data_IF_247933503935
#
_entry.id   IF_247933503935
#
_cell.length_a   1.000
_cell.length_b   1.000
_cell.length_c   1.000
_cell.angle_alpha   90.00
_cell.angle_beta   90.00
_cell.angle_gamma   90.00
#
_symmetry.space_group_name_H-M   'P 1'
#
loop_
_entity.id
_entity.type
_entity.pdbx_description
1 polymer ?
#
# COMPACT_ATOMS: atom_id res chain seq x y z
N UNK A 1 5.46 8.11 -24.78
CA UNK A 1 5.34 9.13 -23.80
C UNK A 1 5.53 8.93 -22.90
N UNK A 2 5.23 7.10 -22.10
CA UNK A 2 5.80 6.50 -20.76
C UNK A 2 7.11 6.28 -20.94
N UNK A 3 8.08 7.09 -21.15
CA UNK A 3 9.66 6.63 -21.17
C UNK A 3 10.33 8.22 -20.50
N UNK A 4 9.40 9.03 -20.37
CA UNK A 4 9.91 10.62 -20.33
C UNK A 4 9.92 10.72 -18.74
N UNK A 5 8.99 10.71 -18.57
CA UNK A 5 8.27 10.61 -16.92
C UNK A 5 9.23 10.22 -15.98
N UNK A 6 9.46 9.02 -16.07
CA UNK A 6 10.32 8.02 -15.09
C UNK A 6 11.71 9.05 -14.77
N UNK A 7 12.04 9.51 -15.57
CA UNK A 7 13.60 10.36 -15.55
C UNK A 7 13.74 11.26 -15.10
N UNK A 8 12.46 12.68 -14.52
CA UNK A 8 12.46 13.41 -13.85
C UNK A 8 12.03 12.92 -12.37
N UNK A 9 11.33 12.30 -12.24
CA UNK A 9 11.35 11.38 -10.97
C UNK A 9 12.65 11.50 -10.14
N UNK A 10 13.22 10.53 -10.87
CA UNK A 10 14.55 10.28 -10.30
C UNK A 10 15.66 11.60 -10.12
N UNK A 11 15.43 12.84 -11.04
CA UNK A 11 16.25 13.90 -10.56
C UNK A 11 15.82 14.50 -9.58
N UNK A 12 14.54 14.65 -8.98
CA UNK A 12 14.29 15.34 -8.26
C UNK A 12 15.02 14.99 -6.60
N UNK A 13 14.61 13.71 -6.35
CA UNK A 13 15.04 12.71 -5.43
C UNK A 13 16.62 12.91 -5.22
N UNK A 14 17.51 12.87 -6.04
CA UNK A 14 18.80 12.84 -5.96
C UNK A 14 19.18 14.85 -5.88
N UNK A 15 18.73 15.87 -6.07
CA UNK A 15 18.58 17.17 -5.87
C UNK A 15 18.22 17.69 -3.83
N UNK A 16 17.35 16.36 -2.97
CA UNK A 16 17.25 16.95 -1.72
C UNK A 16 18.30 15.76 -1.03
N UNK A 17 18.70 15.08 -1.68
CA UNK A 17 20.51 14.24 -1.17
C UNK A 17 20.97 14.70 -1.38
N UNK A 18 21.68 15.34 -1.97
CA UNK A 18 23.00 16.64 -2.14
C UNK A 18 23.00 17.54 -1.30
N UNK A 19 21.86 17.88 -0.47
CA UNK A 19 22.30 18.98 0.58
C UNK A 19 22.56 18.85 1.68
N UNK A 20 22.72 17.64 2.18
CA UNK A 20 23.10 17.22 3.53
C UNK A 20 24.61 16.64 3.59
N UNK A 21 25.29 17.68 3.71
CA UNK A 21 26.81 17.61 3.56
C UNK A 21 26.76 17.31 5.31
N UNK A 22 27.14 15.89 5.73
CA UNK A 22 27.13 15.34 7.28
C UNK A 22 29.10 15.74 7.28
N UNK A 23 29.54 16.41 7.75
CA UNK A 23 30.80 16.09 8.33
C UNK A 23 30.81 16.12 9.84
N UNK A 24 31.41 15.06 10.49
CA UNK A 24 32.27 13.98 11.60
C UNK A 24 32.56 15.28 12.78
N UNK A 25 31.66 15.35 14.05
CA UNK A 25 32.21 15.99 14.63
C UNK A 25 31.17 16.66 16.17
N UNK A 26 31.61 16.16 16.93
CA UNK A 26 30.85 16.47 18.58
C UNK A 26 29.48 16.25 18.85
N UNK A 27 29.27 15.93 19.86
CA UNK A 27 27.67 15.61 20.31
C UNK A 27 27.85 16.84 21.47
N UNK A 28 26.94 18.10 20.97
CA UNK A 28 26.37 18.72 21.90
C UNK A 28 24.41 18.82 22.45
N UNK A 29 24.28 18.22 22.96
CA UNK A 29 22.76 18.95 23.35
C UNK A 29 22.36 20.00 23.13
N UNK A 30 21.07 20.02 22.08
CA UNK A 30 20.49 21.30 21.83
C UNK A 30 19.26 20.65 22.18
N UNK A 31 19.11 21.62 23.94
CA UNK A 31 17.50 22.04 24.41
C UNK A 31 16.95 22.81 23.21
N UNK A 32 16.02 22.89 23.65
CA UNK A 32 14.85 24.03 22.78
C UNK A 32 15.03 24.77 21.83
N UNK A 33 14.55 24.37 20.76
CA UNK A 33 14.18 25.01 19.04
C UNK A 33 12.38 25.78 19.78
N UNK A 34 12.31 26.54 20.43
CA UNK A 34 10.91 27.21 20.09
C UNK A 34 11.05 26.76 18.94
N UNK A 35 9.99 26.34 18.00
CA UNK A 35 8.86 26.61 16.61
C UNK A 35 8.56 27.81 16.79
N UNK A 36 8.27 29.16 16.08
CA UNK A 36 7.78 29.80 16.06
C UNK A 36 6.09 29.97 15.72
N UNK A 37 5.15 30.15 16.37
CA UNK A 37 4.05 30.28 16.68
C UNK A 37 3.30 30.97 15.53
N UNK A 38 4.36 31.87 14.71
CA UNK A 38 3.79 32.85 13.87
C UNK A 38 3.92 31.98 12.19
N UNK A 39 4.06 30.78 11.96
CA UNK A 39 3.90 30.14 10.75
C UNK A 39 2.44 29.18 10.48
N UNK A 40 1.92 28.78 11.56
CA UNK A 40 0.88 28.31 11.37
C UNK A 40 -0.94 29.15 10.75
N UNK A 41 -0.10 30.80 11.09
CA UNK A 41 -1.50 31.84 10.24
C UNK A 41 -1.27 32.07 8.95
N UNK A 42 -0.23 31.64 7.91
CA UNK A 42 -0.08 32.04 6.51
C UNK A 42 -0.27 30.74 5.58
N UNK A 43 -0.87 30.27 5.59
CA UNK A 43 -1.19 28.97 4.55
C UNK A 43 -2.74 29.34 4.64
N UNK A 44 -3.18 30.26 4.49
CA UNK A 44 -5.01 30.40 4.22
C UNK A 44 -4.74 31.38 2.74
N UNK A 45 -4.61 30.05 1.96
CA UNK A 45 -5.03 30.44 0.38
C UNK A 45 -6.60 30.42 0.19
N UNK A 46 -7.37 31.39 -0.06
CA UNK A 46 -8.55 30.88 -0.37
C UNK A 46 -8.96 29.56 -0.88
N UNK A 47 -10.07 29.20 -0.39
CA UNK A 47 -10.94 27.72 -0.91
C UNK A 47 -10.30 27.93 -1.95
N UNK A 48 -9.87 26.83 -2.89
CA UNK A 48 -9.93 27.30 -4.59
C UNK A 48 -11.49 27.69 -5.32
N UNK A 49 -11.32 28.54 -5.69
CA UNK A 49 -12.22 29.64 -6.79
C UNK A 49 -12.67 28.40 -8.17
N UNK A 50 -14.12 27.98 -8.25
CA UNK A 50 -13.91 27.01 -9.05
C UNK A 50 -13.37 27.62 -10.78
N UNK A 51 -12.59 27.05 -11.80
CA UNK A 51 -12.04 27.43 -12.92
C UNK A 51 -13.59 27.95 -13.79
N UNK A 52 -12.98 28.84 -15.09
CA UNK A 52 -14.06 28.87 -15.93
C UNK A 52 -15.14 27.92 -16.56
N UNK A 53 -13.69 27.15 -16.82
CA UNK A 53 -14.10 25.82 -17.09
C UNK A 53 -15.31 24.90 -16.29
N UNK A 54 -14.82 24.79 -15.12
CA UNK A 54 -15.79 24.02 -14.13
C UNK A 54 -16.82 24.71 -13.79
N UNK A 55 -16.78 26.19 -13.71
CA UNK A 55 -18.43 26.75 -14.10
C UNK A 55 -19.26 26.65 -14.75
N UNK A 56 -18.44 26.84 -16.07
CA UNK A 56 -19.67 26.12 -17.71
C UNK A 56 -19.88 25.14 -17.55
N UNK A 57 -19.57 23.91 -17.09
CA UNK A 57 -19.61 22.43 -16.97
C UNK A 57 -20.71 21.94 -15.72
N UNK A 58 -20.91 22.90 -14.79
CA UNK A 58 -22.03 22.31 -14.02
C UNK A 58 -23.07 22.34 -13.90
N UNK A 59 -23.87 20.95 -13.94
CA UNK A 59 -25.15 20.84 -14.69
C UNK A 59 -26.30 21.11 -13.25
N UNK A 60 -25.88 20.49 -12.38
CA UNK A 60 -26.18 20.16 -11.27
C UNK A 60 -25.24 20.82 -9.77
N UNK A 61 -26.12 21.34 -8.53
CA UNK A 61 -24.98 21.85 -7.34
C UNK A 61 -26.44 21.20 -6.40
N UNK A 62 -25.51 20.67 -5.42
CA UNK A 62 -26.24 19.60 -4.23
C UNK A 62 -25.71 19.75 -3.09
N UNK A 63 -25.84 20.39 -2.11
CA UNK A 63 -24.84 20.21 -0.81
C UNK A 63 -23.60 20.68 -0.97
N UNK A 64 -23.54 21.74 -1.80
CA UNK A 64 -22.22 22.18 -2.32
C UNK A 64 -21.23 21.43 -3.53
N UNK A 65 -22.07 20.67 -3.42
CA UNK A 65 -20.77 19.56 -4.63
C UNK A 65 -21.25 19.97 -5.89
N UNK A 66 -20.44 19.90 -6.75
CA UNK A 66 -20.88 20.55 -8.04
C UNK A 66 -20.62 19.83 -8.83
N UNK A 67 -21.49 19.30 -9.48
CA UNK A 67 -21.66 17.96 -11.09
C UNK A 67 -22.17 18.32 -11.91
N UNK A 68 -21.08 17.63 -12.82
CA UNK A 68 -21.21 17.48 -14.37
C UNK A 68 -21.57 16.73 -15.14
N UNK A 69 -22.91 16.70 -15.85
CA UNK A 69 -23.95 15.14 -16.09
C UNK A 69 -23.03 14.84 -17.37
N UNK A 70 -22.48 13.78 -17.78
CA UNK A 70 -21.63 13.00 -18.81
C UNK A 70 -22.42 11.47 -19.44
N UNK A 71 -21.47 10.78 -19.94
CA UNK A 71 -21.42 9.56 -20.21
C UNK A 71 -19.86 9.14 -19.29
N UNK A 72 -20.57 7.37 -19.31
CA UNK A 72 -19.41 6.28 -18.76
C UNK A 72 -18.39 6.51 -19.81
N UNK A 73 -18.28 6.79 -21.45
CA UNK A 73 -17.27 6.55 -22.36
C UNK A 73 -16.48 7.60 -22.09
N UNK A 74 -16.58 8.90 -21.48
CA UNK A 74 -15.47 9.56 -21.43
C UNK A 74 -14.69 9.07 -20.15
N UNK A 75 -15.16 7.71 -19.22
CA UNK A 75 -14.03 7.29 -18.05
C UNK A 75 -13.64 5.89 -19.02
N UNK A 76 -14.31 5.43 -19.97
CA UNK A 76 -13.83 4.05 -20.15
C UNK A 76 -12.85 3.09 -19.88
N UNK A 77 -11.65 4.05 -19.77
CA UNK A 77 -10.32 3.25 -19.63
C UNK A 77 -10.52 3.16 -17.76
N UNK A 78 -11.40 3.54 -17.13
CA UNK A 78 -11.76 2.99 -15.70
C UNK A 78 -12.81 2.54 -15.78
N UNK A 79 -13.70 2.74 -16.72
CA UNK A 79 -15.12 2.14 -15.84
C UNK A 79 -15.37 0.90 -16.65
N UNK A 80 -14.76 0.85 -17.79
CA UNK A 80 -15.04 -0.68 -18.76
C UNK A 80 -15.37 -2.47 -17.86
N UNK A 81 -14.67 -2.22 -16.83
CA UNK A 81 -14.83 -3.30 -16.13
C UNK A 81 -15.82 -3.43 -14.88
N UNK A 82 -16.62 -2.10 -14.62
CA UNK A 82 -17.49 -1.77 -13.37
C UNK A 82 -19.42 -2.03 -14.28
N UNK A 83 -18.75 -2.21 -15.29
CA UNK A 83 -20.30 -3.18 -15.97
C UNK A 83 -21.02 -2.08 -16.60
N UNK A 84 -20.30 -0.64 -16.64
CA UNK A 84 -21.13 0.36 -17.83
C UNK A 84 -20.74 0.27 -19.07
N UNK A 85 -21.57 0.59 -20.11
CA UNK A 85 -21.97 0.93 -21.08
C UNK A 85 -21.47 2.53 -21.44
N UNK A 86 -20.33 2.76 -22.66
CA UNK A 86 -19.97 4.10 -22.89
C UNK A 86 -21.40 5.00 -23.12
N UNK A 87 -22.61 5.08 -23.26
CA UNK A 87 -23.34 5.33 -23.56
C UNK A 87 -24.28 5.74 -22.38
N UNK A 88 -23.93 4.80 -21.12
CA UNK A 88 -24.41 5.06 -19.58
C UNK A 88 -24.31 6.42 -19.19
N UNK A 89 -25.43 7.25 -19.07
CA UNK A 89 -25.60 8.20 -18.46
C UNK A 89 -24.73 8.40 -16.93
N UNK A 90 -24.00 9.34 -16.53
CA UNK A 90 -23.37 9.61 -15.35
C UNK A 90 -23.51 11.14 -14.58
N UNK A 91 -22.95 10.97 -13.48
CA UNK A 91 -22.59 12.81 -12.78
C UNK A 91 -21.57 12.16 -12.27
N UNK A 92 -20.34 13.50 -13.07
CA UNK A 92 -19.02 13.44 -12.42
C UNK A 92 -18.86 14.39 -11.30
N UNK A 93 -18.88 14.40 -10.22
CA UNK A 93 -18.24 15.41 -9.31
C UNK A 93 -17.32 16.20 -9.75
N UNK A 94 -16.97 17.41 -9.83
CA UNK A 94 -16.01 18.49 -10.68
C UNK A 94 -15.44 19.08 -9.12
N UNK A 95 -16.41 19.35 -8.31
CA UNK A 95 -15.53 20.59 -7.44
C UNK A 95 -16.63 20.64 -6.06
N UNK A 96 -16.36 21.17 -5.05
CA UNK A 96 -16.99 21.00 -3.72
C UNK A 96 -16.76 22.71 -3.77
N UNK A 97 -18.28 23.55 -3.19
CA UNK A 97 -17.74 24.84 -3.12
C UNK A 97 -18.80 25.04 -1.74
N UNK A 98 -18.04 25.58 -1.22
CA UNK A 98 -18.19 25.34 0.44
C UNK A 98 -19.39 27.43 0.42
N UNK A 99 -20.06 27.32 1.17
CA UNK A 99 -21.16 28.76 1.61
C UNK A 99 -21.05 29.25 3.07
N UNK A 100 -20.86 30.45 3.48
CA UNK A 100 -20.52 30.71 4.74
C UNK A 100 -21.82 31.62 4.99
N UNK A 101 -22.29 31.28 6.41
CA UNK A 101 -23.32 32.42 6.96
C UNK A 101 -23.39 34.13 7.07
N UNK A 102 -23.96 34.37 7.29
CA UNK A 102 -24.07 36.02 8.07
C UNK A 102 -22.61 36.16 8.78
N UNK A 103 -22.67 35.07 9.85
CA UNK A 103 -21.35 35.31 10.77
C UNK A 103 -20.05 34.42 10.57
N UNK A 104 -19.95 34.15 9.42
CA UNK A 104 -18.80 33.23 8.82
C UNK A 104 -18.64 31.89 9.08
N UNK A 105 -19.61 31.24 9.46
CA UNK A 105 -19.52 30.15 9.82
C UNK A 105 -19.67 28.94 8.56
N UNK A 106 -19.12 28.25 8.09
CA UNK A 106 -19.20 27.27 7.36
C UNK A 106 -20.64 26.45 7.00
N UNK A 107 -21.37 26.41 5.90
CA UNK A 107 -22.76 25.99 5.48
C UNK A 107 -22.90 24.32 5.68
N UNK A 108 -21.33 23.65 4.92
CA UNK A 108 -21.18 22.14 4.55
C UNK A 108 -20.07 22.28 5.15
N UNK A 109 -20.30 21.44 6.68
CA UNK A 109 -19.57 20.69 7.60
C UNK A 109 -19.18 18.69 7.42
N UNK A 110 -20.55 18.69 6.76
CA UNK A 110 -20.41 16.82 6.73
C UNK A 110 -20.79 17.02 5.61
N UNK A 111 -19.58 16.18 4.45
CA UNK A 111 -19.84 15.81 3.61
C UNK A 111 -20.10 14.22 2.66
N UNK A 112 -21.26 14.23 1.97
CA UNK A 112 -21.39 12.75 1.48
C UNK A 112 -21.69 12.76 0.15
N UNK A 113 -20.72 12.51 -0.49
CA UNK A 113 -20.54 12.18 -2.17
C UNK A 113 -21.90 11.36 -1.71
N UNK A 114 -22.95 11.28 -2.69
CA UNK A 114 -24.21 10.31 -2.90
C UNK A 114 -23.07 8.92 -4.39
N UNK A 115 -23.46 7.62 -4.10
CA UNK A 115 -23.63 6.48 -5.34
C UNK A 115 -24.46 6.57 -6.39
N UNK A 116 -25.91 7.92 -6.04
CA UNK A 116 -26.25 7.80 -7.44
C UNK A 116 -27.53 8.89 -6.99
N UNK A 117 -27.62 9.97 -8.06
CA UNK A 117 -28.53 10.98 -8.14
C UNK A 117 -29.67 10.92 -8.79
N UNK A 118 -31.04 10.83 -8.64
CA UNK A 118 -32.19 9.78 -9.79
C UNK A 118 -31.97 9.14 -10.35
N UNK A 119 -30.96 8.06 -9.85
CA UNK A 119 -30.81 6.52 -10.41
C UNK A 119 -29.66 6.59 -11.50
N UNK A 120 -29.26 8.24 -11.93
CA UNK A 120 -27.74 7.90 -12.35
C UNK A 120 -26.63 7.57 -11.10
N UNK A 121 -25.78 6.98 -11.85
CA UNK A 121 -24.44 6.83 -10.89
C UNK A 121 -23.55 8.32 -10.59
N UNK A 122 -22.78 8.38 -9.82
CA UNK A 122 -21.93 9.43 -9.43
C UNK A 122 -20.57 8.92 -9.35
N UNK A 123 -19.45 9.59 -10.14
CA UNK A 123 -18.51 9.43 -10.10
C UNK A 123 -17.75 10.31 -9.20
N UNK A 124 -16.48 9.91 -8.56
CA UNK A 124 -15.86 11.23 -7.70
C UNK A 124 -14.75 11.61 -8.81
N UNK A 125 -14.79 12.52 -9.38
CA UNK A 125 -12.69 12.98 -9.89
C UNK A 125 -12.98 14.10 -9.02
N UNK A 126 -12.62 14.84 -8.16
CA UNK A 126 -12.99 15.57 -7.47
C UNK A 126 -11.63 15.62 -5.92
N UNK A 127 -10.92 16.32 -6.05
CA UNK A 127 -9.95 16.13 -4.83
C UNK A 127 -10.65 17.55 -3.82
N UNK A 128 -10.65 17.02 -2.26
CA UNK A 128 -10.77 17.90 -0.93
C UNK A 128 -9.65 18.33 -0.73
N UNK A 129 -8.93 18.96 -1.23
CA UNK A 129 -7.78 20.08 -0.80
C UNK A 129 -8.35 21.44 -0.14
N UNK A 130 -7.80 21.59 1.19
CA UNK A 130 -7.69 22.82 2.00
C UNK A 130 -8.90 23.22 2.45
N UNK A 131 -9.83 22.11 2.65
CA UNK A 131 -10.71 22.46 3.03
C UNK A 131 -11.37 22.45 4.28
N UNK A 132 -10.54 22.74 5.57
CA UNK A 132 -10.35 23.12 7.02
C UNK A 132 -11.97 23.10 7.78
N UNK A 133 -13.16 23.66 7.00
CA UNK A 133 -14.26 23.49 7.69
C UNK A 133 -14.77 22.16 7.32
N UNK A 134 -14.62 20.87 6.29
CA UNK A 134 -14.95 19.66 6.92
C UNK A 134 -14.56 18.99 7.75
N UNK A 135 -15.67 18.51 8.26
CA UNK A 135 -15.72 17.80 9.71
C UNK A 135 -15.98 16.03 9.57
N UNK A 136 -16.34 16.40 8.30
CA UNK A 136 -16.34 14.49 8.00
C UNK A 136 -16.89 14.38 6.98
N UNK A 137 -16.69 13.49 5.73
CA UNK A 137 -15.99 13.03 4.43
C UNK A 137 -16.54 11.98 4.36
N UNK A 138 -17.69 11.45 3.32
CA UNK A 138 -17.96 10.20 3.15
C UNK A 138 -18.37 10.02 1.73
N UNK A 139 -17.68 9.37 1.15
CA UNK A 139 -17.26 9.16 -0.40
C UNK A 139 -18.31 7.64 -0.94
N UNK A 140 -19.56 7.86 -1.45
CA UNK A 140 -20.81 6.41 -1.72
C UNK A 140 -20.30 6.55 -3.50
N UNK A 141 -19.74 7.34 -3.96
CA UNK A 141 -19.54 7.47 -5.54
C UNK A 141 -19.74 5.82 -6.02
N UNK A 142 -20.09 5.81 -6.94
CA UNK A 142 -20.46 3.84 -7.57
C UNK A 142 -18.95 4.16 -7.89
N UNK A 143 -17.72 5.20 -8.41
CA UNK A 143 -16.30 4.99 -8.67
C UNK A 143 -15.63 6.29 -8.40
N UNK A 144 -14.37 6.01 -7.83
CA UNK A 144 -13.30 7.34 -7.62
C UNK A 144 -12.35 7.01 -8.77
N UNK A 145 -12.42 8.18 -9.49
CA UNK A 145 -11.30 8.59 -10.97
C UNK A 145 -10.74 9.84 -10.87
N UNK A 146 -9.51 9.89 -11.76
CA UNK A 146 -9.34 10.73 -12.12
C UNK A 146 -9.98 11.50 -13.60
N UNK A 147 -10.46 13.01 -13.80
CA UNK A 147 -10.49 13.63 -15.02
C UNK A 147 -9.49 15.01 -14.80
N UNK A 148 -9.94 15.83 -16.21
CA UNK A 148 -9.40 16.99 -16.84
C UNK A 148 -9.67 18.11 -15.79
N UNK A 149 -11.02 17.92 -15.31
CA UNK A 149 -11.90 18.72 -14.03
C UNK A 149 -11.41 18.71 -12.74
N UNK A 150 -10.95 17.53 -12.06
CA UNK A 150 -10.48 17.47 -10.42
C UNK A 150 -9.06 17.99 -10.30
N UNK A 151 -8.12 18.86 -10.92
CA UNK A 151 -7.63 18.93 -10.61
C UNK A 151 -7.35 20.92 -10.33
N UNK A 152 -7.63 20.97 -9.37
CA UNK A 152 -7.41 22.59 -8.77
C UNK A 152 -5.94 23.21 -8.68
N UNK A 153 -4.77 22.22 -8.18
CA UNK A 153 -3.42 22.77 -8.27
C UNK A 153 -2.75 22.99 -8.89
N UNK A 154 -2.12 23.76 -9.44
CA UNK A 154 -1.13 24.05 -10.35
C UNK A 154 0.32 23.46 -9.38
N UNK A 155 0.79 22.67 -8.49
CA UNK A 155 1.69 22.06 -8.09
C UNK A 155 1.45 20.40 -8.20
N UNK A 156 2.76 20.21 -8.99
CA UNK A 156 2.67 18.91 -9.78
C UNK A 156 2.74 17.58 -8.46
N UNK A 157 3.27 18.02 -7.17
CA UNK A 157 3.69 17.32 -5.70
C UNK A 157 1.87 17.01 -5.39
N UNK A 158 0.61 17.82 -5.36
CA UNK A 158 -0.93 17.68 -5.36
C UNK A 158 -1.60 17.07 -5.92
N UNK A 159 -1.26 16.79 -7.32
CA UNK A 159 -2.24 16.18 -8.48
C UNK A 159 -2.61 15.07 -8.21
N UNK A 160 -2.32 14.15 -7.33
CA UNK A 160 -2.70 12.96 -6.79
C UNK A 160 -3.23 13.10 -5.17
N UNK A 161 -3.06 13.57 -4.89
CA UNK A 161 -4.10 13.88 -3.57
C UNK A 161 -5.47 14.09 -3.80
N UNK A 162 -6.08 13.36 -2.95
CA UNK A 162 -7.49 13.31 -2.89
C UNK A 162 -8.26 13.71 -1.80
N UNK A 163 -7.34 14.20 -0.66
CA UNK A 163 -8.14 14.45 0.79
C UNK A 163 -6.81 15.11 1.14
N UNK A 164 -6.21 15.98 1.35
CA UNK A 164 -5.64 17.16 2.34
C UNK A 164 -5.42 18.44 2.68
N UNK A 165 -5.22 19.05 3.95
CA UNK A 165 -5.01 19.92 4.21
C UNK A 165 -6.49 20.25 5.18
N UNK A 166 -7.22 18.91 5.00
CA UNK A 166 -8.45 19.18 5.93
C UNK A 166 -8.29 19.27 7.43
N UNK A 167 -7.74 20.29 7.77
CA UNK A 167 -7.50 20.25 9.38
C UNK A 167 -8.45 20.07 10.12
N UNK A 168 -9.50 19.98 10.18
CA UNK A 168 -10.69 20.37 10.66
C UNK A 168 -11.41 18.68 10.78
N UNK A 169 -11.04 17.63 9.93
CA UNK A 169 -11.45 16.76 8.96
C UNK A 169 -11.33 15.43 10.74
N UNK A 170 -12.46 15.17 11.30
CA UNK A 170 -12.46 13.82 12.24
C UNK A 170 -13.02 12.54 11.52
N UNK A 171 -13.63 12.54 10.34
CA UNK A 171 -14.08 11.33 9.89
C UNK A 171 -14.02 11.03 8.78
N UNK A 172 -13.31 10.40 8.31
CA UNK A 172 -13.40 10.18 6.56
C UNK A 172 -13.90 8.59 6.19
N UNK A 173 -14.54 8.42 5.48
CA UNK A 173 -14.97 7.17 4.78
C UNK A 173 -14.37 6.95 3.21
N UNK A 174 -13.85 6.49 2.69
CA UNK A 174 -13.39 6.20 1.65
C UNK A 174 -14.31 5.52 0.87
N UNK A 175 -14.32 5.87 -0.99
CA UNK A 175 -15.05 5.24 -1.45
C UNK A 175 -14.37 3.79 -1.43
N UNK A 176 -15.29 2.95 -1.82
CA UNK A 176 -15.37 1.04 -2.11
C UNK A 176 -14.21 0.87 -3.29
N UNK A 177 -14.12 1.58 -4.52
CA UNK A 177 -13.00 1.31 -5.53
C UNK A 177 -11.89 1.59 -5.06
N UNK A 178 -11.47 2.54 -4.32
CA UNK A 178 -10.14 2.98 -3.49
C UNK A 178 -9.35 1.65 -3.28
N UNK A 179 -8.19 1.77 -3.84
CA UNK A 179 -7.28 0.65 -3.93
C UNK A 179 -5.67 0.87 -3.25
N UNK A 180 -5.51 1.66 -2.92
CA UNK A 180 -4.37 2.16 -2.89
C UNK A 180 -4.61 3.96 -1.72
N UNK A 181 -3.37 4.10 -0.76
CA UNK A 181 -3.91 5.09 -0.36
C UNK A 181 -2.42 5.50 -0.17
N UNK A 182 -2.20 6.87 -0.82
CA UNK A 182 -0.09 7.26 -0.98
C UNK A 182 -0.29 8.35 0.36
N UNK A 183 1.18 8.38 0.44
CA UNK A 183 1.42 9.59 1.43
C UNK A 183 0.92 10.75 1.73
N UNK A 184 0.55 11.23 0.63
CA UNK A 184 -0.16 12.46 0.38
C UNK A 184 -1.70 12.84 0.54
N UNK A 185 -1.71 11.69 0.65
CA UNK A 185 -3.20 11.75 0.57
C UNK A 185 -4.17 12.36 1.68
N UNK A 186 -3.68 11.85 2.86
CA UNK A 186 -4.22 12.44 4.20
C UNK A 186 -3.57 13.59 4.92
N UNK A 187 -2.36 14.17 3.74
CA UNK A 187 -1.66 15.55 4.92
C UNK A 187 -2.33 16.16 5.19
N UNK A 188 -1.65 16.95 6.32
CA UNK A 188 -2.41 18.02 7.20
C UNK A 188 -3.93 17.89 7.57
N UNK A 189 -3.96 16.45 7.90
CA UNK A 189 -5.41 16.38 8.62
C UNK A 189 -5.61 15.51 9.73
N UNK A 190 -4.86 17.05 10.37
CA UNK A 190 -4.74 16.84 11.99
C UNK A 190 -5.67 16.41 13.28
N UNK A 191 -6.91 16.65 12.57
CA UNK A 191 -8.01 16.21 13.76
C UNK A 191 -8.58 14.93 13.12
N UNK A 192 -8.14 14.17 11.94
CA UNK A 192 -8.59 12.81 12.04
C UNK A 192 -8.30 11.98 12.95
N UNK A 193 -9.70 11.86 13.62
CA UNK A 193 -9.96 10.39 14.43
C UNK A 193 -9.96 9.13 13.93
N UNK A 194 -11.41 9.13 12.62
CA UNK A 194 -11.51 7.65 12.41
C UNK A 194 -11.83 8.03 10.69
N UNK A 195 -11.00 7.04 10.09
CA UNK A 195 -10.58 6.76 8.79
C UNK A 195 -11.20 5.05 8.68
N UNK A 196 -11.85 4.99 7.82
CA UNK A 196 -12.61 3.64 7.02
C UNK A 196 -11.74 3.19 5.72
N UNK A 197 -11.47 1.99 6.11
CA UNK A 197 -10.44 1.38 4.76
C UNK A 197 -11.59 0.78 3.65
N UNK A 198 -11.81 0.89 2.75
CA UNK A 198 -12.42 -0.17 1.94
C UNK A 198 -11.96 -1.70 1.55
N UNK A 199 -13.14 -1.88 1.23
CA UNK A 199 -12.71 -3.77 0.84
C UNK A 199 -11.79 -3.85 -0.23
N UNK A 200 -11.89 -2.94 -1.13
CA UNK A 200 -11.13 -2.58 -2.39
C UNK A 200 -9.75 -2.34 -2.55
N UNK A 201 -8.97 -2.01 -1.02
CA UNK A 201 -7.86 -1.34 -0.42
C UNK A 201 -6.91 -2.72 -0.28
N UNK A 202 -5.60 -2.22 -1.62
CA UNK A 202 -4.56 -3.53 -1.29
C UNK A 202 -3.59 -2.67 -1.03
N UNK A 203 -3.26 -1.42 -0.67
CA UNK A 203 -1.93 -0.96 -0.38
C UNK A 203 -2.38 0.64 0.35
N UNK A 204 -1.92 0.39 1.36
CA UNK A 204 -1.50 1.93 2.72
C UNK A 204 0.06 1.86 2.70
N UNK A 205 0.42 2.90 1.94
CA UNK A 205 2.45 3.72 1.94
C UNK A 205 2.84 3.65 3.11
N UNK A 206 3.99 3.42 3.49
CA UNK A 206 4.42 4.61 4.11
C UNK A 206 4.19 5.81 4.86
N UNK A 207 4.08 6.45 5.72
CA UNK A 207 3.84 7.67 5.94
C UNK A 207 2.43 7.98 5.47
N UNK A 208 1.30 7.35 4.91
CA UNK A 208 0.04 7.80 4.29
C UNK A 208 -0.55 8.47 5.53
N UNK A 209 -0.33 8.16 7.29
CA UNK A 209 -0.68 8.49 8.41
C UNK A 209 0.02 9.57 8.86
N UNK A 210 1.11 10.12 8.17
CA UNK A 210 1.99 10.84 9.17
C UNK A 210 1.66 11.93 10.46
N UNK A 211 0.82 12.76 9.42
CA UNK A 211 0.46 14.15 9.82
C UNK A 211 -0.72 13.91 10.63
N UNK A 212 -1.59 12.83 10.59
CA UNK A 212 -3.21 12.43 11.29
C UNK A 212 -2.98 11.71 13.00
N UNK A 213 -2.31 12.95 13.57
CA UNK A 213 -1.66 12.96 15.12
C UNK A 213 -2.82 12.34 16.04
N UNK A 214 -4.37 12.63 15.76
CA UNK A 214 -5.42 12.39 16.66
C UNK A 214 -6.18 11.22 15.85
N UNK A 215 -5.47 10.75 15.26
CA UNK A 215 -5.78 9.01 14.52
C UNK A 215 -5.55 8.10 15.90
N UNK A 216 -7.32 7.43 15.86
CA UNK A 216 -7.48 6.43 16.88
C UNK A 216 -7.64 5.16 16.72
N UNK A 217 -8.58 5.61 15.53
CA UNK A 217 -9.73 4.36 15.19
C UNK A 217 -9.45 3.78 13.46
N UNK A 218 -8.90 3.04 13.36
CA UNK A 218 -9.09 2.78 11.51
C UNK A 218 -9.63 1.41 11.55
N UNK A 219 -10.62 1.83 10.87
CA UNK A 219 -11.77 0.49 10.18
C UNK A 219 -11.24 -0.27 9.16
N UNK A 220 -11.86 -1.60 8.82
CA UNK A 220 -11.34 -1.72 7.38
C UNK A 220 -12.44 -2.86 7.45
N UNK A 221 -12.84 -2.56 6.25
CA UNK A 221 -14.00 -3.74 5.54
C UNK A 221 -13.25 -5.55 5.42
N UNK A 222 -12.30 -5.36 4.87
CA UNK A 222 -11.33 -6.60 4.80
C UNK A 222 -9.84 -6.45 4.78
N UNK A 223 -9.37 -6.56 6.11
CA UNK A 223 -8.12 -6.59 6.23
C UNK A 223 -7.39 -7.40 5.51
N UNK A 224 -7.46 -8.49 5.21
CA UNK A 224 -7.12 -9.47 4.48
C UNK A 224 -7.05 -9.27 2.85
N UNK A 225 -7.70 -8.26 2.44
CA UNK A 225 -7.44 -7.88 0.88
C UNK A 225 -6.51 -7.01 0.55
N UNK A 226 -5.66 -6.52 1.53
CA UNK A 226 -4.38 -5.71 1.69
C UNK A 226 -3.11 -6.58 1.23
N UNK A 227 -2.25 -6.30 0.64
CA UNK A 227 -0.97 -6.55 0.38
C UNK A 227 0.01 -6.32 1.17
N UNK A 228 0.03 -4.49 1.36
CA UNK A 228 0.98 -3.83 1.79
C UNK A 228 0.15 -2.59 2.80
N UNK A 229 1.15 -2.78 4.09
CA UNK A 229 0.36 -1.59 5.38
C UNK A 229 1.63 -1.15 6.02
N UNK A 230 2.42 -0.11 4.75
CA UNK A 230 3.61 0.83 5.86
C UNK A 230 3.25 1.29 6.95
N UNK A 231 2.12 2.28 6.68
CA UNK A 231 1.89 3.33 7.60
C UNK A 231 1.37 3.23 8.81
N UNK A 232 0.88 1.44 8.87
CA UNK A 232 0.00 1.09 10.06
C UNK A 232 1.56 0.52 10.72
N UNK A 233 2.70 0.70 10.33
CA UNK A 233 3.93 0.14 11.21
C UNK A 233 4.71 1.46 11.81
N UNK A 234 4.40 2.89 11.17
CA UNK A 234 4.29 4.23 11.72
C UNK A 234 3.33 4.58 12.87
N UNK A 235 2.69 3.81 12.76
CA UNK A 235 1.88 4.09 14.70
C UNK A 235 1.93 3.14 15.69
N UNK A 236 2.32 3.93 16.81
CA UNK A 236 3.06 2.78 17.49
C UNK A 236 1.74 2.73 18.13
N UNK A 237 0.48 2.85 18.57
CA UNK A 237 -0.65 2.71 19.41
C UNK A 237 -1.20 1.66 18.60
N UNK A 238 -1.16 1.75 17.09
CA UNK A 238 -1.89 0.26 16.62
C UNK A 238 -1.02 -0.62 16.84
N UNK A 239 0.35 -0.33 17.06
CA UNK A 239 1.56 -1.91 16.33
C UNK A 239 0.83 -2.28 17.94
N UNK A 240 1.42 -1.52 18.99
CA UNK A 240 1.38 -1.89 20.41
C UNK A 240 -0.16 -2.60 21.04
N UNK A 241 -1.02 -2.27 19.95
CA UNK A 241 -2.84 -2.84 20.75
C UNK A 241 -2.74 -4.81 19.58
N UNK A 242 -1.70 -4.60 18.62
CA UNK A 242 -1.96 -5.89 17.74
C UNK A 242 -0.78 -6.92 17.93
N UNK A 243 0.20 -6.57 18.77
CA UNK A 243 1.24 -7.05 19.05
C UNK A 243 1.04 -8.28 19.71
N UNK A 244 1.26 -9.55 19.58
CA UNK A 244 0.97 -10.41 20.29
C UNK A 244 2.33 -10.47 21.10
N UNK A 245 2.43 -11.91 22.11
CA UNK A 245 3.33 -11.69 23.06
C UNK A 245 4.70 -12.71 22.93
N UNK A 246 4.50 -12.99 21.42
CA UNK A 246 5.62 -13.27 20.65
C UNK A 246 6.15 -12.53 19.81
N UNK A 247 5.97 -11.15 20.03
CA UNK A 247 6.33 -10.41 18.80
C UNK A 247 5.86 -10.06 17.55
N UNK A 248 4.71 -11.12 17.57
CA UNK A 248 3.87 -11.11 15.56
C UNK A 248 3.16 -9.89 16.37
N UNK A 249 2.42 -8.53 15.12
CA UNK A 249 1.79 -8.34 15.01
C UNK A 249 0.16 -8.56 13.76
N UNK A 250 -0.49 -9.45 14.92
CA UNK A 250 -1.98 -9.80 13.64
C UNK A 250 -3.14 -9.38 13.82
N UNK A 251 -3.80 -8.70 12.61
CA UNK A 251 -4.75 -8.29 13.11
C UNK A 251 -5.70 -9.11 11.66
N UNK A 252 -6.81 -9.56 12.40
CA UNK A 252 -7.75 -10.56 11.65
C UNK A 252 -7.37 -11.30 10.19
N UNK A 253 -6.42 -11.86 11.44
CA UNK A 253 -5.56 -13.14 10.65
C UNK A 253 -4.81 -12.55 9.54
N UNK A 254 -4.33 -10.94 9.47
CA UNK A 254 -3.42 -10.44 8.77
C UNK A 254 -1.57 -10.56 9.63
N UNK A 255 -0.86 -11.36 8.91
CA UNK A 255 0.33 -10.86 9.53
C UNK A 255 0.92 -9.94 9.12
N UNK A 256 0.89 -8.46 9.98
CA UNK A 256 1.78 -7.40 9.21
C UNK A 256 3.06 -7.14 9.90
N UNK A 257 3.96 -7.91 10.84
CA UNK A 257 5.18 -7.85 11.10
C UNK A 257 5.50 -8.75 11.68
N UNK A 258 6.62 -9.13 12.32
CA UNK A 258 7.06 -9.79 13.25
C UNK A 258 8.19 -10.06 13.45
N UNK A 259 8.72 -8.89 14.45
CA UNK A 259 9.99 -8.81 14.95
C UNK A 259 10.32 -10.08 16.45
N UNK A 260 11.24 -10.37 16.23
CA UNK A 260 12.33 -11.13 17.55
C UNK A 260 13.34 -11.89 17.38
N UNK A 261 13.99 -10.45 18.39
CA UNK A 261 15.85 -11.26 17.79
C UNK A 261 16.10 -12.75 18.55
N UNK A 262 15.88 -13.55 17.35
CA UNK A 262 17.38 -14.70 17.97
C UNK A 262 15.80 -15.70 18.41
N UNK A 263 14.47 -15.26 18.48
CA UNK A 263 12.96 -16.37 18.31
C UNK A 263 12.86 -17.29 17.41
N UNK A 264 11.91 -18.06 17.48
CA UNK A 264 10.96 -18.65 16.67
C UNK A 264 9.91 -18.22 16.74
N UNK A 265 9.79 -17.49 15.27
CA UNK A 265 8.23 -17.23 14.50
C UNK A 265 7.61 -18.24 14.02
N UNK A 266 6.39 -18.67 14.30
CA UNK A 266 5.57 -19.56 13.76
C UNK A 266 4.54 -19.71 13.47
N UNK A 267 4.62 -20.28 11.63
CA UNK A 267 2.92 -19.45 11.05
C UNK A 267 2.31 -20.55 10.90
N UNK A 268 0.78 -20.46 11.24
CA UNK A 268 -0.09 -21.03 11.35
C UNK A 268 -1.39 -20.88 10.75
N UNK A 269 -2.16 -21.86 10.41
CA UNK A 269 -3.26 -21.25 9.65
C UNK A 269 -4.52 -20.81 10.27
N UNK A 270 -4.45 -21.44 11.60
CA UNK A 270 -5.80 -20.98 12.85
C UNK A 270 -5.69 -19.27 13.06
N UNK A 271 -3.71 -18.98 13.10
CA UNK A 271 -3.42 -17.91 13.57
C UNK A 271 -3.25 -16.56 12.49
N UNK A 272 -2.68 -17.09 10.86
CA UNK A 272 -2.38 -16.24 10.30
C UNK A 272 -3.24 -16.82 8.88
N UNK A 273 -3.50 -15.79 8.06
CA UNK A 273 -4.04 -16.37 6.86
C UNK A 273 -3.59 -16.22 5.53
N UNK A 274 -3.22 -14.58 5.86
CA UNK A 274 -2.56 -14.04 4.76
C UNK A 274 -1.16 -13.37 5.53
N UNK A 275 0.40 -13.21 4.68
CA UNK A 275 1.47 -12.66 5.46
C UNK A 275 0.97 -11.72 4.56
N UNK A 276 1.53 -9.94 4.83
CA UNK A 276 1.76 -9.34 4.24
C UNK A 276 3.34 -8.49 3.82
N UNK A 277 3.47 -7.68 2.53
CA UNK A 277 4.66 -7.43 2.38
C UNK A 277 5.64 -7.14 3.63
N UNK A 278 6.86 -6.93 3.61
CA UNK A 278 7.65 -6.55 4.74
C UNK A 278 7.45 -7.21 5.99
N UNK A 279 6.62 -7.95 5.82
CA UNK A 279 6.09 -8.51 7.07
C UNK A 279 7.58 -9.52 8.44
N UNK A 280 8.64 -9.54 7.81
CA UNK A 280 9.67 -10.16 8.16
C UNK A 280 11.16 -9.59 8.01
N UNK A 281 10.57 -7.82 7.93
CA UNK A 281 11.92 -7.00 7.59
C UNK A 281 12.75 -6.73 8.82
N UNK A 282 12.22 -6.78 10.09
CA UNK A 282 13.22 -6.83 10.95
C UNK A 282 12.75 -8.04 12.42
N UNK A 283 13.00 -9.22 11.66
CA UNK A 283 13.06 -10.95 12.07
C UNK A 283 14.39 -11.11 12.37
N UNK A 284 15.37 -10.26 12.96
CA UNK A 284 17.03 -10.39 13.58
C UNK A 284 17.51 -11.47 13.88
N UNK A 285 18.18 -12.58 13.21
CA UNK A 285 18.92 -13.84 13.72
C UNK A 285 17.78 -15.16 13.87
N UNK A 286 16.26 -14.76 14.03
CA UNK A 286 15.22 -15.44 14.07
C UNK A 286 15.20 -16.77 13.68
N UNK A 287 14.05 -17.47 13.70
CA UNK A 287 14.15 -18.69 12.90
C UNK A 287 12.33 -18.89 12.46
N UNK A 288 12.03 -18.69 11.04
CA UNK A 288 10.74 -18.26 11.18
C UNK A 288 10.65 -19.78 10.63
N UNK A 289 9.55 -20.15 10.73
CA UNK A 289 8.70 -21.81 10.75
C UNK A 289 7.23 -21.82 9.86
N UNK A 290 6.85 -21.76 9.01
CA UNK A 290 5.67 -21.54 8.29
C UNK A 290 5.19 -23.62 8.53
N UNK A 291 4.33 -23.95 9.11
CA UNK A 291 3.99 -25.10 9.35
C UNK A 291 2.49 -25.37 8.55
N UNK A 292 1.58 -24.64 7.95
CA UNK A 292 0.81 -24.85 7.44
C UNK A 292 0.38 -23.86 6.25
N UNK A 293 0.11 -24.04 5.02
CA UNK A 293 -0.60 -23.30 3.39
C UNK A 293 -1.48 -21.73 4.43
N UNK A 294 -0.65 -21.00 4.20
CA UNK A 294 -1.01 -19.51 4.08
C UNK A 294 -1.08 -18.75 3.04
N UNK A 295 -1.66 -17.44 2.81
CA UNK A 295 -1.43 -16.73 1.53
C UNK A 295 -0.40 -15.73 2.05
N UNK A 296 0.00 -15.02 0.96
CA UNK A 296 1.67 -14.43 0.59
C UNK A 296 1.20 -13.60 -0.05
N UNK A 297 1.26 -12.10 0.39
CA UNK A 297 2.07 -10.83 -0.69
C UNK A 297 2.86 -10.83 -1.36
N UNK A 298 2.87 -10.50 -2.09
CA UNK A 298 4.79 -10.45 -3.30
C UNK A 298 5.88 -10.72 -2.31
N UNK A 299 5.96 -9.49 -1.59
CA UNK A 299 7.07 -9.15 -0.91
C UNK A 299 7.20 -9.13 0.89
N UNK A 300 6.71 -10.10 0.86
CA UNK A 300 6.53 -10.91 1.94
C UNK A 300 7.68 -11.04 3.06
N UNK A 301 9.06 -11.84 2.03
CA UNK A 301 10.51 -11.71 2.87
C UNK A 301 11.40 -10.53 1.88
N UNK A 302 10.80 -9.41 1.60
CA UNK A 302 11.75 -8.27 1.34
C UNK A 302 12.37 -8.46 2.73
N UNK A 303 13.99 -7.89 2.31
CA UNK A 303 14.26 -7.29 3.98
C UNK A 303 14.96 -8.17 5.22
N UNK A 304 14.32 -9.60 4.41
CA UNK A 304 14.26 -10.55 5.81
C UNK A 304 15.74 -10.84 6.27
N UNK A 305 15.79 -10.63 7.71
CA UNK A 305 16.70 -10.74 7.97
C UNK A 305 16.77 -12.33 9.30
N UNK A 306 15.83 -12.94 8.74
CA UNK A 306 15.86 -13.99 9.81
C UNK A 306 17.08 -15.23 9.37
N UNK A 307 17.77 -16.18 10.41
CA UNK A 307 18.80 -16.47 10.23
C UNK A 307 18.45 -17.82 9.55
N UNK A 308 17.30 -18.31 9.69
CA UNK A 308 16.97 -19.61 8.74
C UNK A 308 15.22 -19.28 8.66
N UNK A 309 15.11 -19.88 7.65
CA UNK A 309 13.30 -20.00 7.42
C UNK A 309 13.12 -21.61 7.23
N UNK A 310 12.18 -22.40 7.03
CA UNK A 310 11.60 -23.63 7.59
C UNK A 310 10.24 -23.61 6.91
N UNK A 311 10.19 -23.83 5.72
CA UNK A 311 8.63 -24.67 4.89
C UNK A 311 8.21 -25.96 5.88
N UNK A 312 7.54 -26.23 6.60
CA UNK A 312 7.21 -27.54 7.39
C UNK A 312 6.21 -28.25 5.75
N UNK A 313 6.21 -29.42 6.60
CA UNK A 313 5.84 -30.76 5.94
C UNK A 313 4.11 -30.75 5.10
N UNK A 314 3.66 -29.78 5.45
CA UNK A 314 2.40 -28.84 5.00
C UNK A 314 2.72 -28.22 3.45
N UNK A 315 3.29 -27.52 3.76
CA UNK A 315 3.41 -26.48 2.48
C UNK A 315 4.09 -26.27 1.14
N UNK A 316 3.47 -26.29 0.39
CA UNK A 316 3.35 -26.96 -0.79
C UNK A 316 3.60 -26.22 -2.25
N UNK A 317 2.94 -24.50 -1.67
CA UNK A 317 2.65 -23.56 -2.56
C UNK A 317 3.67 -22.36 -1.62
N UNK A 318 4.68 -22.05 -2.33
CA UNK A 318 5.69 -20.93 -2.16
C UNK A 318 5.46 -20.06 -3.16
N UNK A 319 4.48 -19.23 -3.23
CA UNK A 319 4.41 -17.51 -4.16
C UNK A 319 4.91 -16.89 -3.73
N UNK A 320 6.49 -16.75 -3.17
CA UNK A 320 6.90 -15.33 -2.82
C UNK A 320 7.75 -15.04 -4.32
N UNK A 321 7.50 -13.70 -4.42
CA UNK A 321 8.37 -12.83 -6.05
C UNK A 321 9.43 -12.94 -5.79
N UNK A 322 10.45 -12.24 -4.65
CA UNK A 322 11.71 -11.36 -4.52
C UNK A 322 11.85 -11.47 -3.47
N UNK A 323 13.26 -11.72 -3.48
CA UNK A 323 14.15 -12.07 -1.75
C UNK A 323 15.16 -11.06 -1.70
N UNK A 324 14.65 -9.60 -2.10
CA UNK A 324 15.39 -7.96 -1.93
C UNK A 324 15.96 -8.22 -0.82
N UNK A 325 16.89 -7.72 -0.60
CA UNK A 325 18.60 -7.57 0.50
C UNK A 325 18.40 -8.03 1.40
N UNK A 326 17.59 -9.20 2.15
CA UNK A 326 17.40 -10.34 3.42
C UNK A 326 19.04 -11.06 3.25
N UNK A 327 18.79 -10.79 4.45
CA UNK A 327 19.67 -12.13 4.86
C UNK A 327 20.13 -13.35 4.71
N UNK A 328 18.82 -13.87 5.02
CA UNK A 328 18.33 -15.34 5.15
C UNK A 328 19.54 -16.04 4.22
N UNK A 329 20.65 -16.72 4.92
CA UNK A 329 21.26 -17.72 4.60
C UNK A 329 20.55 -19.08 4.27
N UNK A 330 19.82 -19.73 5.15
CA UNK A 330 19.41 -21.07 5.07
C UNK A 330 17.92 -21.01 4.75
N UNK A 331 17.37 -21.94 4.04
CA UNK A 331 15.89 -22.23 3.29
C UNK A 331 15.73 -23.29 3.58
N UNK A 332 14.87 -24.30 4.09
CA UNK A 332 14.24 -25.61 4.34
C UNK A 332 12.78 -25.80 3.54
N UNK A 333 12.90 -26.82 3.00
CA UNK A 333 11.51 -27.01 2.33
C UNK A 333 11.29 -28.54 2.41
N UNK A 334 10.72 -28.51 4.00
CA UNK A 334 10.45 -30.41 4.71
C UNK A 334 9.11 -31.05 3.64
N UNK A 335 8.38 -30.96 2.95
CA UNK A 335 7.34 -31.22 2.57
C UNK A 335 7.84 -32.19 1.50
N UNK A 336 7.19 -33.69 1.27
CA UNK A 336 7.73 -34.48 -0.07
C UNK A 336 6.58 -34.11 -1.33
N UNK A 337 5.50 -33.07 -0.83
CA UNK A 337 4.42 -32.79 -1.85
C UNK A 337 5.49 -32.18 -2.90
N UNK A 338 4.57 -32.17 -4.68
CA UNK A 338 5.45 -31.63 -5.45
C UNK A 338 5.36 -30.03 -5.12
N UNK A 339 6.23 -29.05 -4.66
CA UNK A 339 6.37 -27.49 -4.62
C UNK A 339 6.32 -26.86 -5.91
N UNK A 340 5.63 -25.71 -5.71
CA UNK A 340 5.35 -24.53 -6.71
C UNK A 340 5.27 -23.53 -6.19
N UNK A 341 6.20 -22.80 -6.68
CA UNK A 341 7.34 -21.75 -6.66
C UNK A 341 6.78 -20.59 -7.26
N UNK A 342 6.92 -19.25 -6.68
CA UNK A 342 6.37 -18.51 -7.38
C UNK A 342 4.98 -17.78 -7.65
N UNK A 343 4.34 -17.08 -8.04
CA UNK A 343 2.52 -16.73 -7.88
C UNK A 343 2.69 -16.92 -9.28
N UNK A 344 0.81 -16.73 -9.81
CA UNK A 344 0.69 -17.16 -11.21
C UNK A 344 0.21 -15.65 -11.58
N UNK A 345 0.43 -14.78 -12.44
CA UNK A 345 -0.15 -13.81 -13.25
C UNK A 345 -0.98 -13.97 -14.37
N UNK A 346 -1.88 -13.91 -14.76
CA UNK A 346 -2.69 -14.55 -16.17
C UNK A 346 -2.56 -15.96 -16.59
N UNK A 347 -2.75 -16.41 -15.33
CA UNK A 347 -2.49 -18.26 -15.70
C UNK A 347 -1.08 -18.68 -15.85
N UNK A 348 0.31 -17.93 -15.91
CA UNK A 348 1.43 -18.04 -15.80
C UNK A 348 2.49 -17.83 -14.61
N UNK A 349 3.29 -18.73 -14.35
CA UNK A 349 4.35 -18.20 -13.42
C UNK A 349 5.05 -17.39 -13.33
N UNK A 350 5.50 -16.75 -12.18
CA UNK A 350 6.57 -15.31 -12.52
C UNK A 350 7.07 -15.75 -12.00
N UNK A 351 7.35 -16.61 -11.26
CA UNK A 351 9.07 -17.29 -10.71
C UNK A 351 9.40 -16.61 -9.40
N UNK A 352 10.35 -17.15 -9.31
CA UNK A 352 11.34 -15.95 -7.86
C UNK A 352 12.85 -16.07 -8.07
N UNK A 353 12.83 -14.63 -7.94
CA UNK A 353 13.80 -13.82 -8.15
C UNK A 353 14.97 -13.96 -6.93
N UNK A 354 16.05 -14.58 -7.09
CA UNK A 354 16.94 -15.23 -5.71
C UNK A 354 18.12 -14.34 -6.04
N UNK A 355 17.68 -13.02 -6.38
CA UNK A 355 18.81 -12.14 -5.99
C UNK A 355 19.28 -11.54 -4.48
N UNK A 356 20.33 -11.92 -4.24
CA UNK A 356 21.34 -11.78 -2.80
C UNK A 356 22.38 -11.19 -2.76
N UNK A 357 22.57 -9.80 -3.24
CA UNK A 357 23.43 -8.78 -3.46
C UNK A 357 24.65 -9.18 -2.70
N UNK A 358 24.97 -10.29 -3.73
CA UNK A 358 25.94 -11.35 -2.56
C UNK A 358 26.10 -12.41 -1.43
N UNK A 359 24.95 -12.09 -0.88
CA UNK A 359 24.70 -13.25 -0.36
C UNK A 359 24.44 -14.68 -0.70
N UNK A 360 25.26 -15.42 -0.07
CA UNK A 360 25.00 -16.87 -0.61
C UNK A 360 24.20 -17.85 0.05
N UNK A 361 22.99 -17.86 -0.22
CA UNK A 361 22.09 -19.03 0.01
C UNK A 361 22.07 -20.25 -0.38
N UNK A 362 21.50 -21.32 0.74
CA UNK A 362 21.25 -22.75 0.79
C UNK A 362 19.98 -23.14 0.63
N UNK A 363 19.32 -23.46 -0.45
CA UNK A 363 18.01 -23.74 -0.04
C UNK A 363 17.82 -25.53 0.04
N UNK A 364 17.50 -26.46 1.08
CA UNK A 364 17.46 -27.56 1.02
C UNK A 364 15.83 -27.96 0.96
N UNK A 365 15.81 -28.88 0.09
CA UNK A 365 14.61 -29.41 -0.76
C UNK A 365 14.15 -31.12 -0.51
N UNK A 366 13.71 -31.49 0.54
CA UNK A 366 13.56 -32.55 0.62
C UNK A 366 12.34 -33.79 0.05
N UNK A 367 11.64 -33.02 -1.12
CA UNK A 367 11.03 -33.44 -1.92
C UNK A 367 11.43 -34.19 -3.09
N UNK A 368 11.00 -35.38 -3.58
CA UNK A 368 11.73 -36.19 -4.71
C UNK A 368 11.06 -35.46 -6.08
N UNK A 369 9.76 -34.61 -5.75
CA UNK A 369 8.54 -34.77 -7.09
C UNK A 369 8.75 -32.84 -7.12
N UNK A 370 9.15 -32.61 -9.03
CA UNK A 370 9.81 -31.68 -9.55
C UNK A 370 8.65 -31.11 -9.87
N UNK A 371 8.22 -29.78 -10.42
CA UNK A 371 7.42 -28.46 -10.98
C UNK A 371 7.79 -28.16 -11.87
N UNK A 372 8.44 -28.27 -13.29
CA UNK A 372 9.32 -27.81 -14.14
C UNK A 372 8.96 -26.35 -14.31
N UNK A 373 7.27 -25.94 -14.28
CA UNK A 373 6.51 -24.92 -15.26
C UNK A 373 7.00 -23.85 -14.08
N UNK A 374 7.33 -24.03 -12.97
CA UNK A 374 7.82 -22.77 -11.72
C UNK A 374 8.87 -22.74 -11.38
N UNK A 375 9.88 -23.76 -11.40
CA UNK A 375 11.28 -24.14 -11.20
C UNK A 375 12.09 -23.58 -12.56
N UNK A 376 11.39 -23.62 -13.93
CA UNK A 376 12.06 -22.97 -14.85
C UNK A 376 11.95 -21.59 -15.22
N UNK A 377 11.31 -20.65 -13.99
CA UNK A 377 10.91 -19.02 -14.20
C UNK A 377 11.79 -18.86 -13.02
N UNK A 378 13.09 -19.06 -12.10
CA UNK A 378 13.78 -18.93 -11.36
C UNK A 378 14.62 -18.11 -12.01
N UNK A 379 15.13 -16.63 -11.30
CA UNK A 379 15.95 -15.96 -12.03
C UNK A 379 17.00 -15.45 -10.81
N UNK A 380 18.32 -14.70 -11.45
CA UNK A 380 19.15 -14.46 -10.52
C UNK A 380 19.76 -15.60 -9.41
N UNK A 381 20.18 -16.73 -10.14
CA UNK A 381 20.74 -17.82 -9.32
C UNK A 381 22.15 -18.20 -8.63
N UNK A 382 22.77 -16.93 -8.76
CA UNK A 382 24.14 -16.98 -8.96
C UNK A 382 24.77 -17.23 -7.71
N UNK A 383 23.99 -16.62 -6.67
CA UNK A 383 24.46 -16.52 -5.43
C UNK A 383 23.71 -17.84 -4.52
N UNK A 384 23.27 -18.87 -5.12
CA UNK A 384 22.30 -19.98 -4.78
C UNK A 384 22.44 -21.01 -4.83
N UNK A 385 23.04 -21.68 -3.91
CA UNK A 385 22.97 -23.20 -3.40
C UNK A 385 21.66 -24.59 -3.83
N UNK A 386 21.36 -25.28 -4.27
CA UNK A 386 20.24 -26.00 -3.98
C UNK A 386 20.84 -27.26 -3.73
N UNK A 387 19.97 -27.51 -2.53
CA UNK A 387 20.60 -29.09 -1.88
C UNK A 387 18.87 -30.15 -2.65
N UNK A 388 18.98 -30.99 -3.05
CA UNK A 388 17.94 -31.86 -3.67
C UNK A 388 18.32 -33.40 -3.25
N UNK A 389 17.35 -34.17 -3.19
CA UNK A 389 17.31 -35.32 -3.30
C UNK A 389 17.93 -35.95 -4.85
N UNK A 390 18.93 -37.22 -4.57
CA UNK A 390 19.84 -37.23 -6.02
C UNK A 390 18.70 -37.67 -6.92
N UNK A 391 17.95 -38.21 -6.81
CA UNK A 391 16.64 -38.87 -7.69
C UNK A 391 16.43 -37.40 -8.63
N UNK A 392 15.81 -36.06 -8.38
CA UNK A 392 15.29 -34.80 -8.81
C UNK A 392 17.01 -34.13 -9.23
N UNK A 393 18.02 -34.22 -8.56
CA UNK A 393 19.04 -33.66 -8.94
C UNK A 393 19.09 -33.08 -10.67
N UNK A 394 19.22 -33.92 -11.47
CA UNK A 394 19.24 -33.68 -12.95
C UNK A 394 18.14 -33.33 -13.41
N UNK A 395 16.86 -33.11 -13.02
CA UNK A 395 15.91 -32.18 -13.50
C UNK A 395 16.13 -30.65 -13.12
N UNK A 396 16.70 -30.22 -11.45
CA UNK A 396 16.89 -28.92 -10.92
C UNK A 396 18.04 -28.25 -12.08
N UNK A 397 19.04 -28.95 -12.08
CA UNK A 397 20.16 -29.04 -13.42
C UNK A 397 19.64 -28.18 -14.79
N UNK A 398 18.72 -29.05 -15.32
CA UNK A 398 18.24 -28.69 -16.58
C UNK A 398 17.21 -27.73 -16.48
N UNK A 399 16.62 -27.28 -15.63
CA UNK A 399 15.69 -26.40 -15.67
C UNK A 399 16.54 -24.93 -14.67
N UNK A 400 17.62 -24.55 -14.06
CA UNK A 400 17.77 -23.64 -13.01
C UNK A 400 19.58 -23.57 -13.78
N UNK A 401 20.17 -22.53 -13.24
CA UNK A 401 21.25 -21.46 -13.47
C UNK A 401 21.90 -21.74 -12.16
N UNK A 402 21.34 -22.61 -10.96
CA UNK A 402 21.78 -22.20 -9.78
C UNK A 402 22.89 -23.82 -9.42
N UNK A 403 23.65 -23.45 -8.31
CA UNK A 403 24.54 -24.44 -8.32
C UNK A 403 23.46 -25.70 -7.44
N UNK A 404 23.52 -26.53 -8.16
CA UNK A 404 22.99 -28.01 -7.61
C UNK A 404 23.76 -29.26 -7.12
N UNK A 405 23.46 -29.61 -5.94
CA UNK A 405 23.89 -30.41 -5.38
C UNK A 405 23.24 -31.75 -4.41
N UNK A 406 23.64 -32.42 -4.06
CA UNK A 406 22.70 -33.88 -3.79
C UNK A 406 22.39 -33.15 -2.11
N UNK A 407 21.64 -33.75 -1.62
CA UNK A 407 21.45 -33.65 0.13
C UNK A 407 22.14 -34.89 0.32
#
# INVERSE_FOLDING_TARGET
>A
MRKILIGTFLAAIALIAAGSGLDSGENKLVSELDAPKAQAEEIRGPAATLSPLQKEAISLKQDGLCYRKTTAGEFWYYLKNYGFDASDPVYELIAFEQEFDANGNAKYTDIVVPKEIDGIPVIDCNSFIDHYEIKSLRIKAAYSGWSEYSTQSDEEDIMFCRVCGCSNMEYYEMADDTDSLEWVDLMGCKSLKTIVIPKGMRTIESEAFKDCVNLKNIKFDKFTNLDYVGALKDLPWWMEKHTQKNGMVIYQKGLVDAEGEGSTIVIRRNRVKKVLADAFEYSLESTIRVEDEVEWSEYAFSDCEAKKIIFGKKVSKIPIGEWYSGHTKKIYCMTKKKIKWGWKKDGKYQGIDWNANGIKRNLYIHSEKFHAASVSKWRNCKDLTVHVPRKVMAKYRKYTKCKVVAL
#
